data_IF_564775266490
#
_entry.id   IF_564775266490
#
_cell.length_a   1.000
_cell.length_b   1.000
_cell.length_c   1.000
_cell.angle_alpha   90.00
_cell.angle_beta   90.00
_cell.angle_gamma   90.00
#
_symmetry.space_group_name_H-M   'P 1'
#
loop_
_entity.id
_entity.type
_entity.pdbx_description
1 polymer ?
#
# COMPACT_ATOMS: atom_id res chain seq x y z
N UNK A 1 18.54 -2.89 2.47
CA UNK A 1 17.30 -2.09 2.51
C UNK A 1 17.08 -1.58 0.81
N UNK A 2 17.52 -1.27 0.03
CA UNK A 2 17.62 -0.48 -1.13
C UNK A 2 17.86 -2.34 -1.88
N UNK A 3 18.89 -2.95 -1.54
CA UNK A 3 19.15 -4.31 -2.04
C UNK A 3 18.08 -5.04 -2.12
N UNK A 4 16.98 -5.20 -0.63
CA UNK A 4 15.76 -6.17 -0.98
C UNK A 4 14.84 -5.57 -1.28
N UNK A 5 14.76 -4.07 -1.73
CA UNK A 5 13.49 -3.38 -2.45
C UNK A 5 14.07 -3.62 -4.17
N UNK A 6 15.07 -3.90 -4.45
CA UNK A 6 15.50 -4.53 -6.28
C UNK A 6 15.42 -5.44 -6.25
N UNK A 7 15.31 -6.66 -5.44
CA UNK A 7 15.43 -7.79 -5.23
C UNK A 7 13.77 -8.80 -5.58
N UNK A 8 13.00 -7.53 -4.98
CA UNK A 8 11.17 -7.80 -5.13
C UNK A 8 11.10 -7.38 -6.31
N UNK A 9 11.59 -5.97 -6.75
CA UNK A 9 11.38 -5.38 -7.91
C UNK A 9 11.51 -6.43 -8.67
N UNK A 10 12.95 -7.31 -9.24
CA UNK A 10 13.45 -8.15 -9.98
C UNK A 10 12.25 -8.92 -10.70
N UNK A 11 11.92 -9.63 -8.93
CA UNK A 11 11.35 -11.00 -8.70
C UNK A 11 9.55 -10.34 -9.92
N UNK A 12 9.08 -9.38 -9.25
CA UNK A 12 7.76 -9.02 -10.61
C UNK A 12 8.17 -9.01 -12.04
N UNK A 13 8.98 -8.08 -12.37
CA UNK A 13 9.48 -8.45 -13.24
C UNK A 13 9.77 -9.38 -13.84
N UNK A 14 10.21 -10.45 -13.48
CA UNK A 14 10.55 -11.99 -13.74
C UNK A 14 9.26 -12.48 -13.71
N UNK A 15 8.01 -12.06 -13.37
CA UNK A 15 6.73 -12.62 -14.24
C UNK A 15 6.18 -13.68 -12.29
N UNK A 16 6.80 -13.01 -11.00
CA UNK A 16 6.59 -13.23 -10.03
C UNK A 16 5.64 -12.57 -9.28
N UNK A 17 4.07 -13.09 -8.85
CA UNK A 17 3.56 -12.19 -8.06
C UNK A 17 4.03 -12.00 -6.59
N UNK A 18 4.33 -10.56 -5.34
CA UNK A 18 4.59 -10.71 -4.28
C UNK A 18 3.64 -9.77 -3.86
N UNK A 19 3.65 -10.31 -2.27
CA UNK A 19 2.87 -9.57 -1.45
C UNK A 19 3.78 -9.41 -0.29
N UNK A 20 3.72 -8.39 -0.54
CA UNK A 20 4.20 -7.57 0.70
C UNK A 20 3.04 -6.46 2.05
N UNK A 21 3.69 -6.97 3.30
CA UNK A 21 2.77 -6.75 4.15
C UNK A 21 4.28 -5.49 4.33
N UNK A 22 4.09 -4.52 5.13
CA UNK A 22 4.34 -3.50 5.40
C UNK A 22 3.61 -2.19 6.22
N UNK A 23 3.97 -0.95 7.34
CA UNK A 23 3.35 -0.27 7.57
C UNK A 23 4.38 0.71 7.34
N UNK A 24 5.36 1.11 6.32
CA UNK A 24 5.44 1.89 6.25
C UNK A 24 5.56 2.39 4.55
N UNK A 25 4.85 3.88 4.53
CA UNK A 25 3.88 4.19 3.49
C UNK A 25 4.82 4.77 2.23
N UNK A 26 6.15 4.99 2.60
CA UNK A 26 6.76 5.40 0.93
C UNK A 26 7.31 3.60 0.47
N UNK A 27 7.51 2.80 1.37
CA UNK A 27 7.98 1.48 1.20
C UNK A 27 6.57 0.96 0.17
N UNK A 28 5.42 0.99 0.35
CA UNK A 28 4.30 0.48 0.37
C UNK A 28 4.03 1.28 -1.12
N UNK A 29 4.23 2.56 -1.25
CA UNK A 29 4.15 3.44 -2.28
C UNK A 29 4.59 3.16 -3.60
N UNK A 30 6.39 3.05 -3.23
CA UNK A 30 7.42 2.64 -4.27
C UNK A 30 7.77 1.27 -4.89
N UNK A 31 7.07 0.51 -4.29
CA UNK A 31 6.92 -0.67 -4.23
C UNK A 31 5.62 -1.58 -5.27
N UNK A 32 4.33 -1.39 -4.47
CA UNK A 32 3.69 -1.48 -4.91
C UNK A 32 2.87 -1.54 -6.53
N UNK A 33 1.79 -2.33 -7.09
CA UNK A 33 1.32 -1.85 -7.74
C UNK A 33 -0.45 -1.90 -7.76
N UNK A 34 -0.63 -2.28 -6.76
CA UNK A 34 -2.03 -2.62 -5.88
C UNK A 34 -1.67 -2.52 -4.55
N UNK A 35 -2.44 -1.34 -3.71
CA UNK A 35 -2.45 -1.47 -2.66
C UNK A 35 -3.96 -2.20 -1.96
N UNK A 36 -3.93 -2.75 -0.61
CA UNK A 36 -4.74 -3.25 -0.11
C UNK A 36 -4.49 -2.06 1.30
N UNK A 37 -5.04 -1.70 1.97
CA UNK A 37 -5.05 -1.55 3.71
C UNK A 37 -6.15 -2.20 4.40
N UNK A 38 -5.60 -2.46 5.34
CA UNK A 38 -6.29 -3.22 6.62
C UNK A 38 -6.38 -2.43 7.64
N UNK A 39 -8.00 -2.46 8.25
CA UNK A 39 -7.58 -2.04 10.06
C UNK A 39 -8.64 -3.29 10.84
N UNK A 40 -8.00 -3.58 12.21
CA UNK A 40 -8.84 -3.73 12.70
C UNK A 40 -9.35 -5.19 12.55
N UNK A 41 -8.66 -6.26 11.27
CA UNK A 41 -8.79 -7.38 10.71
C UNK A 41 -9.74 -7.09 9.90
N UNK A 42 -9.61 -5.89 9.21
CA UNK A 42 -10.60 -5.67 8.05
C UNK A 42 -10.25 -4.69 6.79
N UNK A 43 -10.62 -5.29 6.23
CA UNK A 43 -9.77 -4.69 4.59
C UNK A 43 -11.00 -3.34 4.27
N UNK A 44 -10.10 -2.53 4.44
CA UNK A 44 -10.98 -1.12 4.59
C UNK A 44 -10.72 -0.56 2.52
N UNK A 45 -10.30 -1.32 1.98
CA UNK A 45 -10.11 -0.80 0.36
C UNK A 45 -8.88 -1.23 -0.23
N UNK A 46 -9.09 -1.15 -1.30
CA UNK A 46 -7.95 -1.11 -2.37
C UNK A 46 -7.81 0.11 -2.71
N UNK A 47 -6.35 0.74 -3.18
CA UNK A 47 -5.83 2.01 -4.18
C UNK A 47 -4.77 1.48 -4.91
N UNK A 48 -4.95 2.32 -6.01
CA UNK A 48 -3.17 2.56 -6.53
C UNK A 48 -2.69 3.56 -7.36
N UNK A 49 -1.38 2.85 -6.39
CA UNK A 49 -0.17 3.90 -5.79
C UNK A 49 -0.02 5.36 -7.09
N UNK A 50 -0.73 5.12 -7.92
CA UNK A 50 -0.43 6.38 -8.83
C UNK A 50 -1.60 7.38 -8.85
N UNK A 51 -2.65 6.92 -8.23
CA UNK A 51 -4.09 7.61 -7.70
C UNK A 51 -4.24 7.48 -6.20
N UNK A 52 -3.62 7.45 -5.31
CA UNK A 52 -3.60 8.09 -4.18
C UNK A 52 -2.47 8.80 -3.59
N UNK A 53 -2.62 8.79 -2.40
CA UNK A 53 -1.18 9.92 -1.76
C UNK A 53 -0.86 9.27 0.02
N UNK A 54 0.17 9.43 0.42
CA UNK A 54 -0.14 8.66 2.15
C UNK A 54 -0.77 9.40 3.04
N UNK A 55 -1.54 10.60 2.61
CA UNK A 55 -2.41 10.83 3.38
C UNK A 55 -3.70 9.91 3.33
N UNK A 56 -4.01 9.83 2.35
CA UNK A 56 -5.80 9.02 2.19
C UNK A 56 -5.24 7.36 2.91
N UNK A 57 -3.57 7.17 2.86
CA UNK A 57 -3.62 5.90 3.18
C UNK A 57 -3.51 6.15 4.76
N UNK A 58 -2.92 6.63 4.89
CA UNK A 58 -3.07 6.94 6.71
C UNK A 58 -4.20 6.99 7.22
N UNK A 59 -5.01 7.49 6.49
CA UNK A 59 -6.67 7.68 6.91
C UNK A 59 -6.73 6.42 6.77
N UNK A 60 -7.15 5.49 5.73
CA UNK A 60 -7.33 4.32 5.63
C UNK A 60 -6.80 3.26 6.82
N UNK A 61 -5.44 3.35 7.12
CA UNK A 61 -4.84 2.85 8.38
C UNK A 61 -5.41 3.60 10.02
N UNK A 62 -6.35 4.35 9.73
CA UNK A 62 -6.35 4.73 11.15
C UNK A 62 -8.49 4.43 11.09
N UNK A 63 -8.29 3.83 9.95
CA UNK A 63 -9.92 3.19 9.89
C UNK A 63 -10.96 4.43 9.81
N UNK A 64 -10.54 5.19 9.30
CA UNK A 64 -11.33 6.33 8.25
C UNK A 64 -11.69 6.18 6.78
N UNK A 65 -12.28 6.35 6.51
CA UNK A 65 -12.90 6.36 4.80
C UNK A 65 -12.89 7.63 4.50
N UNK A 66 -13.22 8.12 3.39
CA UNK A 66 -13.49 9.69 2.78
C UNK A 66 -14.47 10.33 3.52
N UNK A 67 -15.64 9.30 3.21
CA UNK A 67 -16.86 9.99 3.96
C UNK A 67 -16.28 10.35 5.46
N UNK A 68 -16.04 9.71 5.86
CA UNK A 68 -16.10 10.55 7.54
C UNK A 68 -14.72 11.56 7.58
N UNK A 69 -14.25 11.41 6.58
CA UNK A 69 -13.22 12.58 6.53
C UNK A 69 -13.97 13.93 5.80
N UNK A 70 -15.22 13.68 5.05
CA UNK A 70 -15.87 14.80 4.73
C UNK A 70 -17.14 15.20 5.65
N UNK A 71 -16.88 14.55 6.51
CA UNK A 71 -17.87 15.15 7.62
C UNK A 71 -17.19 16.22 8.77
#
# INVERSE_FOLDING_TARGET
>A
IEFIHNQIIALRDAGAAVLLVSVELDEIMSLSDRIAVMFDGKLMGFRDPEKTDERELGLLMAGMTGKEEAA
#
